data_IF_922196823203
#
_entry.id   IF_922196823203
#
_cell.length_a   1.000
_cell.length_b   1.000
_cell.length_c   1.000
_cell.angle_alpha   90.00
_cell.angle_beta   90.00
_cell.angle_gamma   90.00
#
_symmetry.space_group_name_H-M   'P 1'
#
loop_
_entity.id
_entity.type
_entity.pdbx_description
1 polymer ?
#
# COMPACT_ATOMS: atom_id res chain seq x y z
N UNK A 1 -39.36 9.92 89.84
CA UNK A 1 -37.99 8.96 89.38
C UNK A 1 -37.41 10.16 88.37
N UNK A 2 -35.85 10.35 88.67
CA UNK A 2 -35.29 11.49 88.33
C UNK A 2 -34.92 10.78 86.82
N UNK A 3 -34.40 11.62 85.47
CA UNK A 3 -33.61 11.46 84.82
C UNK A 3 -33.55 12.64 83.76
N UNK A 4 -32.45 13.41 83.72
CA UNK A 4 -31.60 14.34 83.25
C UNK A 4 -31.78 14.84 81.25
N UNK A 5 -31.75 15.86 81.59
CA UNK A 5 -30.30 16.44 80.51
C UNK A 5 -30.33 15.54 79.19
N UNK A 6 -30.97 16.53 77.74
CA UNK A 6 -29.33 17.27 76.80
C UNK A 6 -30.06 17.83 75.59
N UNK A 7 -29.78 19.17 75.53
CA UNK A 7 -29.68 19.85 74.09
C UNK A 7 -29.01 19.13 73.42
N UNK A 8 -29.01 19.43 72.20
CA UNK A 8 -28.46 19.37 70.92
C UNK A 8 -27.76 20.17 70.31
N UNK A 9 -26.50 20.74 70.25
CA UNK A 9 -25.58 21.84 69.32
C UNK A 9 -26.02 21.76 67.91
N UNK A 10 -26.33 23.31 67.73
CA UNK A 10 -26.55 23.72 66.06
C UNK A 10 -24.99 23.55 65.46
N UNK A 11 -24.92 23.13 64.52
CA UNK A 11 -23.47 22.59 63.86
C UNK A 11 -23.60 23.79 62.09
N UNK A 12 -22.80 24.45 62.19
CA UNK A 12 -23.32 25.14 61.09
C UNK A 12 -22.57 24.72 59.66
N UNK A 13 -23.03 24.49 59.20
CA UNK A 13 -23.60 23.57 57.82
C UNK A 13 -22.23 24.81 56.57
N UNK A 14 -20.78 24.15 56.89
CA UNK A 14 -20.13 24.67 55.85
C UNK A 14 -20.02 24.15 54.38
N UNK A 15 -21.20 24.90 53.28
CA UNK A 15 -21.14 24.89 52.38
C UNK A 15 -19.54 24.79 51.32
N UNK A 16 -19.31 23.76 50.91
CA UNK A 16 -18.08 23.45 50.32
C UNK A 16 -18.13 23.55 48.95
N UNK A 17 -17.70 24.82 48.49
CA UNK A 17 -18.28 25.36 46.55
C UNK A 17 -17.19 24.21 45.84
N UNK A 18 -17.49 23.19 45.07
CA UNK A 18 -16.84 22.78 44.31
C UNK A 18 -16.76 23.51 43.25
N UNK A 19 -15.96 24.15 42.67
CA UNK A 19 -15.83 24.50 41.65
C UNK A 19 -14.84 23.53 40.56
N UNK A 20 -16.06 23.51 40.02
CA UNK A 20 -15.50 22.55 39.01
C UNK A 20 -14.63 23.60 38.12
N UNK A 21 -13.22 23.39 37.37
CA UNK A 21 -12.66 24.22 36.28
C UNK A 21 -13.03 23.78 35.20
N UNK A 22 -13.54 23.95 34.12
CA UNK A 22 -13.96 23.60 33.09
C UNK A 22 -12.80 24.30 32.33
N UNK A 23 -11.70 23.61 32.03
CA UNK A 23 -10.12 23.41 30.97
C UNK A 23 -10.98 23.59 29.58
N UNK A 24 -10.87 24.72 28.91
CA UNK A 24 -11.73 24.49 27.51
C UNK A 24 -10.66 22.93 27.28
N UNK A 25 -11.35 21.85 26.44
CA UNK A 25 -11.18 21.06 25.44
C UNK A 25 -10.40 21.45 24.33
N UNK A 26 -9.26 21.80 23.85
CA UNK A 26 -8.27 21.85 22.70
C UNK A 26 -8.72 21.18 21.67
N UNK A 27 -9.70 21.99 20.68
CA UNK A 27 -10.23 21.07 19.80
C UNK A 27 -8.95 20.64 19.15
N UNK A 28 -8.72 19.45 18.24
CA UNK A 28 -7.58 19.07 17.94
C UNK A 28 -7.62 19.76 16.71
N UNK A 29 -6.90 20.94 16.27
CA UNK A 29 -6.42 21.60 14.54
C UNK A 29 -6.94 20.41 13.69
N UNK A 30 -7.71 20.63 12.89
CA UNK A 30 -7.35 19.59 11.88
C UNK A 30 -6.31 19.80 11.20
N UNK A 31 -5.19 18.95 11.12
CA UNK A 31 -4.07 18.77 10.26
C UNK A 31 -3.97 18.98 8.90
N UNK A 32 -3.48 20.64 8.56
CA UNK A 32 -3.44 21.13 7.44
C UNK A 32 -2.35 19.89 6.54
N UNK A 33 -3.62 19.52 5.41
CA UNK A 33 -2.86 18.31 4.71
C UNK A 33 -2.09 18.93 4.13
N UNK A 34 -0.31 18.01 4.35
CA UNK A 34 0.71 18.81 3.75
C UNK A 34 1.22 17.93 2.77
N UNK A 35 2.69 17.92 1.72
CA UNK A 35 2.77 17.14 0.96
C UNK A 35 3.35 15.74 1.74
N UNK A 36 4.16 15.97 2.90
CA UNK A 36 4.58 14.99 3.48
C UNK A 36 3.69 14.04 3.93
N UNK A 37 2.75 14.54 4.76
CA UNK A 37 1.65 13.91 5.11
C UNK A 37 0.60 13.10 3.94
N UNK A 38 0.60 13.55 2.76
CA UNK A 38 -0.19 12.64 1.64
C UNK A 38 1.11 11.78 1.13
N UNK A 39 2.28 12.13 1.29
CA UNK A 39 2.91 10.98 0.45
C UNK A 39 3.32 9.73 2.16
N UNK A 40 3.66 10.10 2.97
CA UNK A 40 3.44 9.15 3.92
C UNK A 40 2.24 8.26 4.37
N UNK A 41 1.15 9.00 4.27
CA UNK A 41 -0.02 8.19 4.15
C UNK A 41 -0.56 6.99 2.85
N UNK A 42 -0.03 7.68 1.15
CA UNK A 42 -0.52 7.13 0.22
C UNK A 42 0.96 6.07 0.29
N UNK A 43 2.31 5.76 0.66
CA UNK A 43 2.92 4.82 0.87
C UNK A 43 2.88 3.51 1.70
N UNK A 44 2.25 4.22 3.38
CA UNK A 44 1.90 3.38 4.40
C UNK A 44 0.50 2.48 3.71
N UNK A 45 -0.01 3.48 2.84
CA UNK A 45 -1.92 2.65 2.37
C UNK A 45 -1.10 1.56 1.49
N UNK A 46 -0.03 1.96 0.49
CA UNK A 46 -0.01 1.03 -0.35
C UNK A 46 0.76 -0.70 0.41
N UNK A 47 1.38 0.03 1.67
CA UNK A 47 2.88 -1.47 1.86
C UNK A 47 0.95 -2.44 2.85
N UNK A 48 0.01 -1.77 2.89
CA UNK A 48 -1.49 -2.18 3.63
C UNK A 48 -2.03 -3.41 2.48
N UNK A 49 -1.94 -3.25 1.32
CA UNK A 49 -2.49 -3.74 0.34
C UNK A 49 -2.57 -5.17 0.59
N UNK A 50 -3.84 -5.73 0.75
CA UNK A 50 -3.89 -7.25 0.60
C UNK A 50 -3.79 -8.36 -0.46
N UNK A 51 -4.57 -7.38 -1.89
CA UNK A 51 -4.93 -8.29 -2.92
C UNK A 51 -5.11 -6.44 -4.15
N UNK A 52 -5.02 -7.42 -5.58
CA UNK A 52 -4.88 -6.36 -6.64
C UNK A 52 -5.95 -7.00 -7.39
N UNK A 53 -6.57 -6.40 -7.95
CA UNK A 53 -7.30 -6.73 -9.38
C UNK A 53 -7.12 -5.85 -9.92
N UNK A 54 -6.72 -5.63 -11.95
CA UNK A 54 -6.98 -4.41 -12.21
C UNK A 54 -6.76 -5.04 -13.91
N UNK A 55 -6.72 -4.41 -14.78
CA UNK A 55 -6.46 -3.90 -16.39
C UNK A 55 -5.55 -3.24 -16.85
N UNK A 56 -3.89 -4.03 -16.66
CA UNK A 56 -2.97 -3.21 -17.48
C UNK A 56 -2.68 -2.59 -18.45
N UNK A 57 -2.77 -1.29 -18.96
CA UNK A 57 -2.04 -1.17 -20.09
C UNK A 57 -0.71 -0.22 -20.08
N UNK A 58 0.04 -1.02 -20.24
CA UNK A 58 1.58 -0.95 -20.62
C UNK A 58 2.30 -0.40 -21.95
N UNK A 59 2.65 0.73 -22.36
CA UNK A 59 3.42 1.48 -23.70
C UNK A 59 4.81 1.31 -23.68
N UNK A 60 5.54 0.85 -23.88
CA UNK A 60 7.13 0.68 -23.45
C UNK A 60 7.53 1.19 -24.67
N UNK A 61 8.77 2.02 -25.06
CA UNK A 61 9.72 2.35 -26.02
C UNK A 61 11.02 1.20 -26.10
N UNK A 62 11.21 0.22 -27.23
CA UNK A 62 11.76 -0.22 -27.43
C UNK A 62 13.38 0.47 -28.04
N UNK A 63 14.47 -0.22 -27.84
CA UNK A 63 15.71 0.12 -28.41
C UNK A 63 15.66 0.55 -29.63
N UNK A 64 14.62 0.04 -30.44
CA UNK A 64 14.27 0.40 -31.90
C UNK A 64 13.84 1.43 -32.84
N UNK A 65 13.54 2.19 -30.98
CA UNK A 65 12.83 3.36 -31.28
C UNK A 65 11.07 2.96 -31.49
N UNK A 66 11.14 1.93 -31.44
CA UNK A 66 9.01 1.80 -31.60
C UNK A 66 8.58 1.71 -30.81
N UNK A 67 7.54 1.38 -30.04
CA UNK A 67 6.36 1.61 -29.18
C UNK A 67 5.94 0.18 -29.37
N UNK A 68 6.20 -0.63 -27.99
CA UNK A 68 5.27 -1.86 -28.12
C UNK A 68 4.28 -1.32 -26.84
N UNK A 69 3.33 -1.79 -27.32
CA UNK A 69 1.62 -1.51 -26.25
C UNK A 69 1.89 -2.88 -25.55
N UNK A 70 1.39 -3.47 -24.56
CA UNK A 70 0.53 -4.67 -23.70
C UNK A 70 -0.69 -4.50 -23.07
N UNK A 71 -1.25 -5.30 -23.02
CA UNK A 71 -2.57 -5.12 -22.10
C UNK A 71 -2.98 -6.17 -21.35
N UNK A 72 -2.80 -6.38 -20.45
CA UNK A 72 -3.43 -7.31 -19.09
C UNK A 72 -3.98 -7.10 -18.54
N UNK A 73 -4.48 -8.20 -18.40
CA UNK A 73 -5.77 -8.47 -16.59
C UNK A 73 -4.94 -9.22 -15.94
N UNK A 74 -4.61 -8.44 -14.70
CA UNK A 74 -4.06 -8.46 -13.68
C UNK A 74 -4.79 -9.05 -12.19
N UNK A 75 -4.26 -9.80 -11.50
CA UNK A 75 -4.43 -10.31 -10.11
C UNK A 75 -3.40 -10.66 -9.56
N UNK A 76 -2.93 -10.16 -8.35
CA UNK A 76 -2.39 -10.41 -7.19
C UNK A 76 -2.45 -10.21 -5.46
N UNK A 77 -1.78 -11.28 -5.41
CA UNK A 77 -1.85 -11.07 -3.12
C UNK A 77 -0.65 -10.29 -2.77
N UNK A 78 -0.55 -9.56 -1.70
CA UNK A 78 1.12 -9.42 -1.71
C UNK A 78 1.79 -10.47 0.13
N UNK A 79 0.96 -10.91 0.37
CA UNK A 79 1.44 -11.95 1.43
C UNK A 79 0.37 -13.14 1.26
N UNK A 80 0.57 -14.11 1.20
CA UNK A 80 1.91 -14.50 0.24
C UNK A 80 2.03 -14.03 -1.26
N UNK A 81 3.09 -13.78 -1.69
CA UNK A 81 3.02 -13.02 -2.60
C UNK A 81 2.89 -13.74 -4.30
N UNK A 82 1.82 -13.54 -4.88
CA UNK A 82 0.88 -14.39 -6.07
C UNK A 82 0.58 -13.83 -7.05
N UNK A 83 0.84 -13.85 -8.17
CA UNK A 83 0.89 -13.08 -9.30
C UNK A 83 0.09 -13.88 -10.45
N UNK A 84 -0.78 -13.26 -10.97
CA UNK A 84 -1.52 -13.80 -12.35
C UNK A 84 -1.49 -12.47 -13.33
N UNK A 85 -1.28 -12.81 -14.57
CA UNK A 85 -1.43 -11.97 -15.62
C UNK A 85 -2.49 -13.07 -16.52
N UNK A 86 -2.85 -12.14 -17.32
CA UNK A 86 -3.33 -12.80 -18.71
C UNK A 86 -3.50 -11.60 -19.96
N UNK A 87 -2.93 -12.22 -20.85
CA UNK A 87 -2.95 -10.85 -22.16
C UNK A 87 -4.41 -11.13 -23.16
N UNK A 88 -4.78 -10.10 -24.09
CA UNK A 88 -5.61 -10.58 -25.27
C UNK A 88 -5.95 -11.71 -25.96
N UNK A 89 -4.42 -12.18 -25.67
CA UNK A 89 -3.96 -13.69 -26.95
C UNK A 89 -4.62 -14.57 -25.92
N UNK A 90 -4.39 -14.58 -24.92
CA UNK A 90 -4.82 -16.04 -23.66
C UNK A 90 -4.17 -16.34 -23.53
N UNK A 91 -2.46 -16.07 -23.41
CA UNK A 91 -1.13 -16.53 -22.73
C UNK A 91 -1.63 -15.96 -21.23
N UNK A 92 -1.44 -16.93 -20.58
CA UNK A 92 -1.91 -16.64 -18.87
C UNK A 92 -0.67 -16.88 -18.34
N UNK A 93 0.19 -16.68 -17.41
CA UNK A 93 1.32 -16.59 -16.51
C UNK A 93 0.14 -16.50 -14.85
N UNK A 94 1.03 -17.57 -13.96
CA UNK A 94 0.71 -17.77 -12.86
C UNK A 94 2.57 -17.66 -11.87
N UNK A 95 3.03 -16.87 -10.84
CA UNK A 95 3.74 -17.32 -10.14
C UNK A 95 3.22 -17.20 -8.58
N UNK A 96 4.01 -17.80 -8.06
CA UNK A 96 3.50 -17.98 -6.44
C UNK A 96 4.76 -18.11 -5.49
N UNK A 97 4.55 -17.37 -4.42
CA UNK A 97 6.14 -17.78 -3.40
C UNK A 97 6.30 -18.98 -3.34
N UNK A 98 7.45 -19.47 -3.22
CA UNK A 98 7.69 -20.70 -2.87
C UNK A 98 7.30 -22.14 -3.29
N UNK A 99 6.76 -21.72 -4.48
CA UNK A 99 6.42 -23.08 -5.41
C UNK A 99 6.67 -22.96 -6.41
N UNK A 100 6.81 -24.00 -7.01
CA UNK A 100 7.37 -24.43 -8.68
C UNK A 100 8.90 -24.28 -8.78
N UNK A 101 9.25 -24.55 -7.53
CA UNK A 101 11.32 -24.08 -7.43
C UNK A 101 11.29 -22.51 -8.09
N UNK A 102 10.55 -21.57 -7.64
CA UNK A 102 10.77 -20.32 -7.98
C UNK A 102 10.37 -20.05 -9.86
N UNK A 103 10.07 -20.59 -10.16
CA UNK A 103 9.40 -20.55 -11.50
C UNK A 103 7.77 -20.04 -12.09
N UNK A 104 7.65 -19.43 -12.70
CA UNK A 104 6.22 -19.18 -13.48
C UNK A 104 5.65 -20.52 -14.17
N UNK A 105 4.91 -21.00 -13.87
CA UNK A 105 3.51 -21.59 -15.01
C UNK A 105 3.22 -20.66 -16.36
N UNK A 106 3.33 -20.94 -17.11
CA UNK A 106 3.11 -20.32 -18.25
C UNK A 106 2.36 -21.26 -19.22
N UNK A 107 1.51 -20.67 -19.26
CA UNK A 107 0.27 -21.37 -20.65
C UNK A 107 -0.12 -20.27 -21.76
N UNK A 108 0.82 -21.08 -23.05
CA UNK A 108 0.81 -20.08 -24.20
C UNK A 108 -0.31 -19.74 -24.99
N UNK A 109 -1.10 -20.73 -24.26
CA UNK A 109 -2.47 -20.48 -25.28
C UNK A 109 -2.04 -21.25 -27.00
N UNK A 110 -1.32 -22.02 -27.22
CA UNK A 110 -0.89 -22.59 -28.35
C UNK A 110 -0.53 -23.67 -28.59
N UNK A 111 -0.94 -24.63 -29.28
CA UNK A 111 -1.01 -25.98 -29.82
C UNK A 111 0.87 -25.92 -29.68
N UNK A 112 1.26 -27.56 -29.21
CA UNK A 112 0.83 -28.24 -27.95
C UNK A 112 0.41 -27.39 -26.79
N UNK A 113 -0.90 -27.98 -26.48
CA UNK A 113 -1.36 -27.70 -25.06
C UNK A 113 -0.42 -27.28 -24.23
N UNK A 114 0.42 -26.88 -23.52
CA UNK A 114 1.62 -27.79 -22.73
C UNK A 114 1.54 -26.34 -21.79
N UNK A 115 2.12 -26.08 -20.28
CA UNK A 115 2.03 -25.83 -19.25
C UNK A 115 3.85 -25.42 -19.11
N UNK A 116 4.33 -24.41 -19.34
CA UNK A 116 5.87 -24.43 -19.45
C UNK A 116 5.86 -23.69 -17.92
N UNK A 117 7.42 -23.71 -17.04
CA UNK A 117 8.37 -23.71 -16.17
C UNK A 117 9.23 -22.44 -16.65
N UNK A 118 9.00 -21.52 -16.59
CA UNK A 118 9.67 -20.43 -16.85
C UNK A 118 10.09 -19.56 -15.32
N UNK A 119 11.15 -19.35 -15.05
CA UNK A 119 12.24 -18.27 -14.68
C UNK A 119 11.29 -16.66 -14.67
N UNK A 120 10.47 -16.12 -13.78
CA UNK A 120 10.44 -14.57 -14.12
C UNK A 120 11.30 -13.64 -14.04
N UNK A 121 12.87 -13.97 -14.27
CA UNK A 121 13.69 -12.97 -14.61
C UNK A 121 14.42 -13.76 -15.24
N UNK A 122 13.96 -14.91 -15.81
CA UNK A 122 14.55 -15.23 -17.23
C UNK A 122 14.64 -13.97 -18.61
N UNK A 123 15.68 -14.72 -19.76
CA UNK A 123 15.83 -13.81 -21.04
C UNK A 123 13.96 -13.98 -21.55
N UNK A 124 13.84 -15.10 -21.34
CA UNK A 124 12.67 -15.78 -22.23
C UNK A 124 11.13 -14.85 -22.03
N UNK A 125 11.04 -15.04 -20.24
CA UNK A 125 9.81 -14.18 -19.85
C UNK A 125 9.92 -12.44 -19.98
N UNK A 126 11.02 -11.86 -19.80
CA UNK A 126 11.61 -10.56 -20.10
C UNK A 126 11.59 -9.78 -21.31
N UNK A 127 11.45 -10.77 -22.59
CA UNK A 127 11.71 -10.45 -23.94
C UNK A 127 11.32 -9.50 -24.49
N UNK A 128 12.25 -8.33 -24.89
CA UNK A 128 11.96 -7.06 -24.91
C UNK A 128 10.88 -6.05 -23.87
N UNK A 129 10.46 -6.74 -22.86
CA UNK A 129 10.11 -5.53 -21.67
C UNK A 129 11.44 -5.63 -20.39
N UNK A 130 11.51 -4.60 -19.87
CA UNK A 130 12.25 -4.23 -18.90
C UNK A 130 12.31 -4.28 -17.42
N UNK A 131 10.82 -5.05 -17.29
CA UNK A 131 9.95 -5.13 -15.69
C UNK A 131 10.18 -6.81 -15.99
N UNK A 132 10.29 -7.76 -15.02
CA UNK A 132 9.49 -8.89 -14.53
C UNK A 132 8.17 -8.62 -14.20
N UNK A 133 7.55 -9.95 -14.28
CA UNK A 133 6.13 -10.45 -13.64
C UNK A 133 6.34 -10.09 -11.95
N UNK A 134 7.40 -9.99 -11.73
CA UNK A 134 7.56 -9.87 -9.49
C UNK A 134 7.50 -8.52 -9.67
N UNK A 135 7.87 -7.44 -10.67
CA UNK A 135 7.51 -5.95 -10.54
C UNK A 135 6.41 -5.39 -10.90
N UNK A 136 5.35 -6.25 -10.69
CA UNK A 136 3.73 -6.41 -11.21
C UNK A 136 3.13 -5.67 -9.50
N UNK A 137 2.39 -4.50 -9.71
CA UNK A 137 1.44 -4.19 -8.38
C UNK A 137 2.05 -2.70 -8.07
N UNK A 138 1.86 -2.15 -7.37
CA UNK A 138 2.25 -0.75 -6.64
C UNK A 138 3.57 -0.77 -5.87
N UNK A 139 4.46 -1.85 -5.83
CA UNK A 139 5.92 -1.54 -4.85
C UNK A 139 6.80 -0.92 -5.54
N UNK A 140 6.56 -0.84 -6.95
CA UNK A 140 7.74 -0.31 -7.94
C UNK A 140 7.46 1.27 -7.75
N UNK A 141 6.12 1.69 -7.86
CA UNK A 141 5.53 2.83 -7.82
C UNK A 141 5.71 3.33 -6.15
N UNK A 142 5.58 2.89 -5.30
CA UNK A 142 6.20 3.03 -4.02
C UNK A 142 7.82 3.83 -4.03
N UNK A 143 8.49 2.76 -4.78
CA UNK A 143 9.97 3.02 -4.13
C UNK A 143 10.11 3.87 -5.10
N UNK A 144 9.82 4.43 -6.23
CA UNK A 144 9.67 5.19 -7.22
C UNK A 144 9.93 6.93 -6.59
N UNK A 145 8.07 7.01 -6.05
CA UNK A 145 7.80 8.18 -5.12
C UNK A 145 8.94 8.03 -3.57
N UNK A 146 9.11 7.02 -3.08
CA UNK A 146 9.98 6.99 -2.26
C UNK A 146 11.44 7.87 -2.56
N UNK A 147 12.28 7.61 -3.54
CA UNK A 147 13.55 7.48 -4.15
C UNK A 147 14.02 6.45 -3.40
N UNK A 148 15.25 5.86 -3.76
CA UNK A 148 16.11 5.59 -3.38
C UNK A 148 17.27 5.90 -2.49
N UNK A 149 17.80 5.26 -1.80
CA UNK A 149 18.77 6.49 -0.65
C UNK A 149 20.15 6.59 -1.92
N UNK A 150 20.22 5.63 -2.46
CA UNK A 150 21.68 5.74 -3.61
C UNK A 150 20.94 7.12 -4.80
N UNK A 151 19.82 7.58 -4.72
CA UNK A 151 19.70 8.73 -5.86
C UNK A 151 20.40 9.87 -5.22
N UNK A 152 21.30 10.32 -5.74
CA UNK A 152 22.26 11.19 -5.38
C UNK A 152 21.28 12.72 -5.12
N UNK A 153 20.30 12.97 -6.06
CA UNK A 153 19.36 14.30 -6.12
C UNK A 153 17.84 13.62 -5.51
N UNK A 154 17.24 14.79 -4.42
CA UNK A 154 15.92 14.62 -4.16
C UNK A 154 15.35 15.15 -4.89
N UNK A 155 15.68 15.91 -6.39
CA UNK A 155 14.37 17.21 -7.07
C UNK A 155 13.76 16.50 -7.56
N UNK A 156 13.77 14.71 -7.32
CA UNK A 156 12.04 13.95 -7.59
C UNK A 156 11.31 14.37 -6.74
N UNK A 157 11.61 14.53 -5.35
CA UNK A 157 10.83 13.95 -4.13
C UNK A 157 10.42 15.81 -4.24
N UNK A 158 11.05 17.35 -4.88
CA UNK A 158 10.67 18.23 -4.94
C UNK A 158 9.25 18.64 -6.17
N UNK A 159 9.58 17.49 -6.95
CA UNK A 159 8.20 17.53 -8.16
C UNK A 159 6.59 17.46 -7.17
N UNK A 160 6.58 16.24 -6.71
CA UNK A 160 5.14 16.15 -5.82
C UNK A 160 5.09 17.32 -4.83
N UNK A 161 4.13 18.36 -4.93
CA UNK A 161 3.79 19.06 -4.11
C UNK A 161 2.15 19.41 -4.40
N UNK A 162 1.67 19.35 -2.64
CA UNK A 162 0.35 20.36 -2.27
C UNK A 162 0.26 20.96 -2.04
N UNK A 163 -0.51 21.93 -2.79
CA UNK A 163 -0.90 24.03 -2.44
C UNK A 163 -2.26 23.76 -2.07
#
# INVERSE_FOLDING_TARGET
MMLFFRLPAILPLTAVAVGTAFTPATVPTADRITTELLMSRLTSNIATLKSLRCNVRAQERLSTGKFQQARTAMKMTFNPHRVYLKNVKGLEVLWVEGQNDGDAWVYPNLFPYITLSLDPNGSIMRRNQHHSALDAGFGIISDLIHGSAQRRDQSFERSFRYT
#
